data_IF_439902576705
#
_entry.id   IF_439902576705
#
_cell.length_a   1.000
_cell.length_b   1.000
_cell.length_c   1.000
_cell.angle_alpha   90.00
_cell.angle_beta   90.00
_cell.angle_gamma   90.00
#
_symmetry.space_group_name_H-M   'P 1'
#
loop_
_entity.id
_entity.type
_entity.pdbx_description
1 polymer ?
#
# COMPACT_ATOMS: atom_id res chain seq x y z
N UNK A 1 13.71 -21.59 4.28
CA UNK A 1 12.86 -22.12 3.44
C UNK A 1 12.41 -21.43 2.42
N UNK A 2 12.71 -20.68 1.51
CA UNK A 2 12.40 -19.23 0.65
C UNK A 2 10.64 -20.08 0.02
N UNK A 3 9.88 -18.37 0.54
CA UNK A 3 8.26 -18.41 0.70
C UNK A 3 8.32 -19.17 -0.98
N UNK A 4 6.91 -19.85 -1.61
CA UNK A 4 6.70 -19.59 -2.65
C UNK A 4 6.15 -18.60 -2.90
N UNK A 5 5.23 -17.72 -2.30
CA UNK A 5 4.32 -16.10 -2.96
C UNK A 5 5.43 -15.50 -3.32
N UNK A 6 7.03 -15.14 -2.37
CA UNK A 6 7.91 -14.64 -2.72
C UNK A 6 8.96 -15.23 -4.44
N UNK A 7 8.69 -16.00 -4.46
CA UNK A 7 9.27 -16.62 -5.56
C UNK A 7 8.39 -16.79 -6.70
N UNK A 8 7.71 -16.52 -6.53
CA UNK A 8 6.09 -15.80 -7.60
C UNK A 8 6.18 -14.19 -7.78
N UNK A 9 6.45 -13.88 -6.76
CA UNK A 9 6.50 -12.36 -6.94
C UNK A 9 8.04 -11.41 -7.95
N UNK A 10 8.89 -12.38 -7.47
CA UNK A 10 10.41 -12.53 -7.64
C UNK A 10 10.14 -12.75 -9.10
N UNK A 11 9.76 -13.88 -9.56
CA UNK A 11 9.39 -14.12 -11.12
C UNK A 11 8.76 -13.16 -12.01
N UNK A 12 7.47 -12.90 -11.18
CA UNK A 12 6.68 -11.62 -11.98
C UNK A 12 7.68 -10.76 -12.81
N UNK A 13 8.40 -9.85 -11.61
CA UNK A 13 9.77 -9.25 -11.48
C UNK A 13 10.48 -9.50 -12.32
N UNK A 14 10.81 -10.50 -12.98
CA UNK A 14 12.11 -11.19 -13.63
C UNK A 14 13.29 -11.08 -12.99
N UNK A 15 12.96 -10.94 -11.68
CA UNK A 15 14.26 -10.91 -10.29
C UNK A 15 14.69 -12.86 -9.74
N UNK A 16 16.04 -12.47 -9.39
CA UNK A 16 16.26 -14.03 -8.98
C UNK A 16 15.48 -13.29 -7.28
N UNK A 17 15.97 -14.26 -6.50
CA UNK A 17 15.62 -13.27 -4.88
C UNK A 17 17.01 -13.18 -4.53
N UNK A 18 18.23 -13.82 -4.83
CA UNK A 18 19.28 -12.74 -4.68
C UNK A 18 19.58 -11.83 -5.03
N UNK A 19 19.27 -11.41 -6.52
CA UNK A 19 18.84 -9.84 -6.82
C UNK A 19 18.01 -9.11 -6.10
N UNK A 20 17.04 -9.68 -5.99
CA UNK A 20 15.72 -8.77 -5.14
C UNK A 20 16.49 -8.55 -3.41
N UNK A 21 17.05 -9.57 -3.13
CA UNK A 21 17.88 -9.31 -1.58
C UNK A 21 18.71 -8.01 -2.04
N UNK A 22 19.89 -8.05 -2.85
CA UNK A 22 20.68 -6.91 -2.96
C UNK A 22 20.19 -5.74 -2.99
N UNK A 23 19.05 -6.04 -4.06
CA UNK A 23 18.45 -4.28 -4.60
C UNK A 23 18.08 -3.56 -3.51
N UNK A 24 17.22 -4.90 -2.51
CA UNK A 24 16.23 -3.93 -1.90
C UNK A 24 17.22 -3.71 -0.28
N UNK A 25 18.55 -4.07 -0.44
CA UNK A 25 19.49 -3.50 0.62
C UNK A 25 20.43 -2.47 0.06
N UNK A 26 20.66 -2.20 -1.32
CA UNK A 26 20.86 -1.30 -1.64
C UNK A 26 19.91 0.22 -1.99
N UNK A 27 18.66 -0.08 -2.36
CA UNK A 27 17.86 1.23 -2.29
C UNK A 27 16.62 1.76 -1.53
N UNK A 28 17.53 1.16 -0.07
CA UNK A 28 16.66 1.83 1.09
C UNK A 28 15.69 1.77 1.35
N UNK A 29 14.70 1.21 2.20
CA UNK A 29 13.38 1.31 3.28
C UNK A 29 12.17 0.87 2.71
N UNK A 30 12.58 1.23 1.10
CA UNK A 30 11.25 0.98 -0.06
C UNK A 30 11.30 0.15 -0.86
N UNK A 31 12.21 -0.91 -1.00
CA UNK A 31 12.32 -1.92 -1.54
C UNK A 31 11.25 -3.41 -1.21
N UNK A 32 12.08 -3.86 0.18
CA UNK A 32 11.57 -4.83 0.39
C UNK A 32 10.11 -4.95 0.91
N UNK A 33 9.20 -4.10 0.89
CA UNK A 33 7.85 -4.41 1.28
C UNK A 33 7.24 -3.94 0.08
N UNK A 34 7.59 -3.76 -1.34
CA UNK A 34 6.80 -4.07 -2.21
C UNK A 34 6.90 -5.76 -2.63
N UNK A 35 8.02 -6.22 -2.51
CA UNK A 35 8.33 -7.98 -2.58
C UNK A 35 7.48 -8.17 -1.82
N UNK A 36 6.78 -8.25 -0.58
CA UNK A 36 6.21 -8.36 0.57
C UNK A 36 7.08 -9.25 1.73
N UNK A 37 8.25 -8.01 1.71
CA UNK A 37 9.21 -8.97 2.45
C UNK A 37 9.59 -7.40 3.96
N UNK A 38 10.56 -8.31 5.11
CA UNK A 38 10.49 -7.52 5.91
C UNK A 38 11.90 -6.46 5.98
N UNK A 39 11.82 -5.41 6.02
CA UNK A 39 12.74 -4.42 5.86
C UNK A 39 14.55 -4.78 6.65
N UNK A 40 14.28 -5.49 7.53
CA UNK A 40 15.50 -6.16 8.29
C UNK A 40 15.82 -7.65 8.49
N UNK A 41 14.66 -8.19 8.14
CA UNK A 41 15.30 -10.27 8.20
C UNK A 41 14.94 -10.06 6.84
N UNK A 42 14.73 -9.52 5.76
CA UNK A 42 14.08 -9.94 4.54
C UNK A 42 13.58 -11.19 4.12
N UNK A 43 12.37 -11.75 5.25
CA UNK A 43 11.69 -12.40 4.99
C UNK A 43 10.54 -12.12 4.27
N UNK A 44 9.68 -13.06 4.10
CA UNK A 44 7.97 -12.65 3.87
C UNK A 44 7.31 -11.67 5.34
N UNK A 45 7.19 -10.84 4.88
CA UNK A 45 5.93 -10.30 5.45
C UNK A 45 4.83 -11.28 6.43
N UNK A 46 4.74 -11.80 7.39
CA UNK A 46 3.88 -12.02 8.02
C UNK A 46 1.92 -11.42 7.69
N UNK A 47 1.07 -12.09 7.19
CA UNK A 47 -0.45 -12.18 7.08
C UNK A 47 -0.69 -11.14 8.37
N UNK A 48 -1.14 -9.81 8.02
CA UNK A 48 -1.53 -8.68 9.01
C UNK A 48 -3.02 -8.26 8.63
N UNK A 49 -3.12 -7.81 9.07
CA UNK A 49 -4.58 -6.60 9.04
C UNK A 49 -4.18 -5.17 8.56
N UNK A 50 -3.95 -5.21 7.70
CA UNK A 50 -3.00 -4.32 6.63
C UNK A 50 -4.30 -3.32 6.70
N UNK A 51 -5.29 -3.38 6.20
CA UNK A 51 -6.52 -2.21 6.42
C UNK A 51 -6.90 -1.82 7.20
N UNK A 52 -7.22 -2.74 8.48
CA UNK A 52 -7.26 -2.02 9.83
C UNK A 52 -5.95 -1.78 10.26
N UNK A 53 -5.07 -1.87 10.10
CA UNK A 53 -3.40 -1.15 10.34
C UNK A 53 -4.34 0.51 9.76
N UNK A 54 -4.10 0.61 9.00
CA UNK A 54 -4.22 1.61 8.22
C UNK A 54 -5.58 2.45 8.02
N UNK A 55 -6.72 1.61 8.55
CA UNK A 55 -7.56 2.68 8.96
C UNK A 55 -7.86 3.16 10.48
N UNK A 56 -6.71 2.68 11.81
CA UNK A 56 -6.28 2.74 12.70
C UNK A 56 -5.05 3.72 13.02
N UNK A 57 -4.06 3.94 11.64
CA UNK A 57 -3.20 5.16 11.90
C UNK A 57 -4.55 6.17 11.11
N UNK A 58 -5.19 6.45 10.35
CA UNK A 58 -5.69 7.48 10.25
C UNK A 58 -7.10 8.14 11.08
N UNK A 59 -6.62 7.51 12.38
CA UNK A 59 -8.25 7.85 13.18
C UNK A 59 -7.53 8.93 14.03
N UNK A 60 -7.51 10.50 13.61
CA UNK A 60 -7.06 11.02 14.40
C UNK A 60 -8.20 11.96 14.75
N UNK A 61 -8.98 11.33 15.91
CA UNK A 61 -9.72 11.91 17.21
C UNK A 61 -11.12 12.83 16.81
N UNK A 62 -11.96 12.26 15.08
CA UNK A 62 -12.92 12.98 14.85
C UNK A 62 -13.81 11.98 14.98
N UNK A 63 -15.17 12.38 15.24
CA UNK A 63 -16.64 12.06 15.11
C UNK A 63 -16.64 10.82 13.92
N UNK A 64 -16.21 9.30 13.94
CA UNK A 64 -16.63 8.52 12.89
C UNK A 64 -15.13 7.97 12.65
N UNK A 65 -15.17 6.72 13.18
CA UNK A 65 -14.25 5.62 12.81
C UNK A 65 -14.18 5.38 11.17
N UNK A 66 -12.98 5.36 10.77
CA UNK A 66 -13.02 4.99 9.42
C UNK A 66 -12.56 3.15 10.02
N UNK A 67 -13.29 2.48 8.87
CA UNK A 67 -13.43 0.83 9.21
C UNK A 67 -12.27 0.10 8.13
N UNK A 68 -11.78 -0.75 8.50
CA UNK A 68 -11.20 -1.92 7.57
C UNK A 68 -12.07 -1.79 5.81
N UNK A 69 -13.08 -2.08 6.26
CA UNK A 69 -14.57 -2.66 5.33
C UNK A 69 -14.22 -1.08 4.75
N UNK A 70 -14.91 0.35 5.09
CA UNK A 70 -14.62 1.24 4.29
C UNK A 70 -13.75 1.83 4.03
N UNK A 71 -12.45 1.88 4.04
CA UNK A 71 -11.37 2.06 3.64
C UNK A 71 -11.19 1.03 2.50
N UNK A 72 -11.60 -0.01 1.95
CA UNK A 72 -11.54 -1.28 1.21
C UNK A 72 -12.69 -0.67 0.10
N UNK A 73 -13.55 0.03 0.54
CA UNK A 73 -14.60 0.18 -0.29
C UNK A 73 -14.13 1.66 -1.39
N UNK A 74 -13.25 2.45 -0.30
CA UNK A 74 -12.66 3.66 -0.64
C UNK A 74 -11.74 3.30 -1.81
N UNK A 75 -10.84 2.26 -1.43
CA UNK A 75 -9.94 1.92 -2.68
C UNK A 75 -10.17 1.64 -3.65
N UNK A 76 -10.93 0.74 -3.43
CA UNK A 76 -11.90 -0.19 -4.35
C UNK A 76 -12.99 1.11 -5.76
N UNK A 77 -13.31 1.80 -5.10
CA UNK A 77 -14.35 2.74 -6.07
C UNK A 77 -13.51 4.19 -6.35
N UNK A 78 -12.25 4.86 -5.54
CA UNK A 78 -11.73 5.72 -5.27
C UNK A 78 -12.67 6.91 -5.20
N UNK A 79 -13.86 6.45 -4.51
CA UNK A 79 -14.81 7.99 -3.61
C UNK A 79 -14.52 7.92 -2.86
N UNK A 80 -14.06 8.85 -2.29
CA UNK A 80 -14.47 9.36 -0.38
C UNK A 80 -15.38 9.50 -0.23
N UNK A 81 -16.33 9.58 1.02
CA UNK A 81 -17.32 9.88 1.51
C UNK A 81 -16.65 10.94 2.37
N UNK A 82 -17.34 12.60 2.08
CA UNK A 82 -17.40 13.71 2.73
C UNK A 82 -17.31 13.53 4.44
N UNK A 83 -17.75 12.83 5.01
CA UNK A 83 -17.35 12.69 6.24
C UNK A 83 -15.82 11.97 6.77
N UNK A 84 -15.36 11.13 5.59
CA UNK A 84 -14.04 10.96 5.90
C UNK A 84 -12.81 11.13 5.22
N UNK A 85 -13.07 12.36 4.60
CA UNK A 85 -11.86 12.84 3.72
C UNK A 85 -11.09 13.67 4.55
N UNK A 86 -10.68 13.99 5.79
CA UNK A 86 -9.93 14.33 6.69
C UNK A 86 -9.27 12.94 6.83
N UNK A 87 -9.98 12.06 7.11
CA UNK A 87 -9.44 10.79 7.56
C UNK A 87 -8.16 9.90 5.99
N UNK A 88 -8.95 9.82 5.50
CA UNK A 88 -7.95 9.75 3.84
C UNK A 88 -7.11 10.84 3.33
N UNK A 89 -7.39 12.29 3.92
CA UNK A 89 -5.94 13.07 3.69
C UNK A 89 -5.08 12.61 4.35
N UNK A 90 -5.47 12.44 6.41
CA UNK A 90 -4.57 12.31 6.90
C UNK A 90 -3.88 10.65 6.75
N UNK A 91 -4.42 9.91 5.84
CA UNK A 91 -3.82 8.83 5.53
C UNK A 91 -2.81 8.45 4.58
N UNK A 92 -3.00 9.46 3.64
CA UNK A 92 -2.42 9.86 2.55
C UNK A 92 -0.83 10.89 2.86
N UNK A 93 -1.03 11.42 3.67
CA UNK A 93 0.22 12.61 4.02
C UNK A 93 1.33 11.97 5.36
N UNK A 94 0.31 11.36 5.95
CA UNK A 94 0.87 10.73 7.69
C UNK A 94 1.46 9.55 7.79
N UNK A 95 0.75 8.57 7.07
CA UNK A 95 0.61 7.07 7.31
C UNK A 95 2.25 6.62 6.56
N UNK A 96 2.74 6.10 7.41
CA UNK A 96 4.38 5.40 6.92
C UNK A 96 3.48 4.47 5.35
N UNK A 97 4.46 5.01 4.59
CA UNK A 97 4.35 4.83 3.23
C UNK A 97 4.19 3.12 2.93
N UNK A 98 4.24 2.85 3.32
CA UNK A 98 4.84 1.47 4.26
C UNK A 98 3.48 0.75 4.19
N UNK A 99 2.76 1.27 5.03
CA UNK A 99 1.64 0.73 5.26
C UNK A 99 0.38 0.85 4.03
N UNK A 100 0.60 2.04 3.68
CA UNK A 100 0.27 2.17 2.09
C UNK A 100 -0.47 1.16 1.42
N UNK A 101 0.83 0.51 0.53
CA UNK A 101 1.16 -0.10 -0.35
C UNK A 101 0.69 -1.46 0.34
N UNK A 102 1.35 -1.94 1.64
CA UNK A 102 0.42 -3.06 2.17
C UNK A 102 -1.11 -3.31 2.05
N UNK A 103 -1.33 -2.00 2.88
CA UNK A 103 -2.59 -2.08 2.46
C UNK A 103 -3.97 -2.17 1.04
N UNK A 104 -3.16 -1.53 0.48
CA UNK A 104 -3.49 -2.03 -0.84
C UNK A 104 -3.09 -3.11 -1.74
N UNK A 105 -2.24 -3.55 -1.40
CA UNK A 105 -1.86 -5.19 -2.14
C UNK A 105 -2.98 -6.31 -0.97
N UNK A 106 -3.36 -5.64 0.10
CA UNK A 106 -4.52 -6.56 0.62
C UNK A 106 -6.07 -6.07 0.31
N UNK A 107 -6.28 -4.96 -0.41
CA UNK A 107 -7.50 -4.39 -0.83
C UNK A 107 -7.50 -5.24 -2.04
N UNK A 108 -6.06 -4.99 -3.03
CA UNK A 108 -6.47 -5.92 -4.40
C UNK A 108 -7.05 -7.48 -4.32
N UNK A 109 -6.29 -8.11 -3.17
CA UNK A 109 -6.34 -9.54 -2.97
C UNK A 109 -7.90 -9.65 -2.64
N UNK A 110 -8.53 -8.82 -1.80
CA UNK A 110 -10.05 -8.83 -0.97
C UNK A 110 -10.54 -8.83 -2.48
N UNK A 111 -10.27 -8.13 -3.03
CA UNK A 111 -11.44 -7.55 -3.95
C UNK A 111 -11.05 -8.01 -5.00
N UNK A 112 -10.55 -8.55 -5.78
CA UNK A 112 -10.37 -9.80 -7.03
C UNK A 112 -10.16 -8.58 -8.18
N UNK A 113 -8.87 -7.86 -7.96
CA UNK A 113 -8.76 -6.79 -8.85
C UNK A 113 -7.29 -6.68 -8.67
N UNK A 114 -6.71 -6.32 -10.05
CA UNK A 114 -5.53 -5.89 -10.32
C UNK A 114 -5.25 -4.89 -9.54
N UNK A 115 -3.91 -4.62 -8.92
CA UNK A 115 -3.42 -3.50 -7.96
C UNK A 115 -3.09 -2.47 -9.00
N UNK A 116 -2.94 -2.31 -9.89
CA UNK A 116 -2.72 -1.36 -10.61
C UNK A 116 -4.16 -0.48 -10.83
N UNK A 117 -5.18 -0.96 -10.83
CA UNK A 117 -6.50 -0.04 -10.29
C UNK A 117 -6.37 0.74 -9.63
N UNK A 118 -6.46 -0.54 -8.16
CA UNK A 118 -6.39 0.49 -7.07
C UNK A 118 -5.33 1.60 -6.87
N UNK A 119 -4.11 1.75 -7.95
CA UNK A 119 -3.46 2.71 -7.71
C UNK A 119 -3.96 3.90 -8.16
N UNK A 120 -4.30 3.85 -9.05
CA UNK A 120 -5.45 4.89 -10.45
C UNK A 120 -6.20 5.22 -9.53
N UNK A 121 -6.86 4.59 -8.55
CA UNK A 121 -7.94 5.20 -7.48
C UNK A 121 -7.53 6.08 -6.53
N UNK A 122 -6.14 5.35 -5.43
CA UNK A 122 -5.03 6.61 -5.05
C UNK A 122 -4.92 7.53 -5.28
N UNK A 123 -4.51 7.46 -6.91
CA UNK A 123 -4.04 8.67 -7.54
C UNK A 123 -5.14 9.76 -7.45
N UNK A 124 -5.86 9.07 -8.17
CA UNK A 124 -7.25 10.04 -8.05
C UNK A 124 -7.48 10.82 -7.50
N UNK A 125 -7.56 9.73 -5.99
CA UNK A 125 -8.01 10.68 -4.39
C UNK A 125 -7.10 11.51 -4.07
N UNK A 126 -5.60 10.92 -4.02
CA UNK A 126 -4.65 12.01 -3.89
C UNK A 126 -4.65 13.38 -4.43
N UNK A 127 -5.08 13.29 -5.66
CA UNK A 127 -5.11 14.56 -6.50
C UNK A 127 -6.66 15.81 -6.59
N UNK A 128 -7.59 14.57 -5.98
CA UNK A 128 -8.96 15.23 -5.58
C UNK A 128 -8.81 16.10 -4.11
N UNK A 129 -8.16 15.45 -3.57
CA UNK A 129 -7.55 16.11 -2.08
C UNK A 129 -6.66 16.99 -2.08
N UNK A 130 -5.90 17.49 -2.80
CA UNK A 130 -4.49 17.88 -2.89
C UNK A 130 -3.07 17.45 -2.04
N UNK A 131 -3.45 16.12 -1.76
CA UNK A 131 -2.60 15.59 -0.83
C UNK A 131 -0.28 15.90 -1.27
N UNK A 132 -0.10 16.79 -0.40
CA UNK A 132 1.21 17.04 -0.69
C UNK A 132 2.40 15.77 -1.04
N UNK A 133 2.55 14.47 -0.61
CA UNK A 133 2.97 13.62 -0.43
C UNK A 133 3.01 12.47 -1.39
N UNK A 134 1.66 11.97 -1.90
CA UNK A 134 1.41 11.27 -3.18
C UNK A 134 1.20 11.77 -4.28
N UNK A 135 2.20 12.19 -4.82
CA UNK A 135 1.78 13.38 -6.37
C UNK A 135 1.70 11.97 -7.30
N UNK A 136 1.13 12.41 -8.86
CA UNK A 136 0.97 11.58 -9.56
C UNK A 136 2.56 10.70 -9.95
N UNK A 137 3.67 11.69 -9.95
CA UNK A 137 4.84 11.66 -10.27
C UNK A 137 5.52 10.27 -9.65
N UNK A 138 5.20 10.21 -8.59
CA UNK A 138 5.41 8.51 -7.59
C UNK A 138 4.93 7.44 -8.11
N UNK A 139 4.05 7.59 -9.15
CA UNK A 139 3.42 6.07 -9.70
C UNK A 139 3.71 5.33 -11.03
N UNK A 140 3.98 6.97 -11.63
CA UNK A 140 4.23 6.74 -12.84
C UNK A 140 6.24 5.82 -13.40
N UNK A 141 6.65 6.20 -12.19
CA UNK A 141 8.41 5.87 -12.33
C UNK A 141 8.22 4.29 -12.00
N UNK A 142 6.97 3.62 -11.33
CA UNK A 142 7.23 2.29 -11.39
C UNK A 142 7.51 1.78 -13.02
N UNK A 143 8.25 1.93 -14.49
CA UNK A 143 8.15 1.45 -14.94
C UNK A 143 9.31 1.01 -15.98
#
# INVERSE_FOLDING_TARGET
MTDPVILTRCAELGLSFDQAQRIALASGSALPWALGLDFVTFTPLKPRRWLWMAAQTSSVSYRGFLTPELLLEILMTGEVPRAFASHVLHLLEEAPIQLVVLAVEQAAQQGGVPIATLWRNVARIANEMQSRRITASMIYDAK
#
